data_IF_935768777026
#
_entry.id   IF_935768777026
#
_cell.length_a   1.000
_cell.length_b   1.000
_cell.length_c   1.000
_cell.angle_alpha   90.00
_cell.angle_beta   90.00
_cell.angle_gamma   90.00
#
_symmetry.space_group_name_H-M   'P 1'
#
loop_
_entity.id
_entity.type
_entity.pdbx_description
1 polymer ?
#
# COMPACT_ATOMS: atom_id res chain seq x y z
N UNK A 1 -20.08 11.85 10.64
CA UNK A 1 -18.76 12.38 10.42
C UNK A 1 -17.63 12.25 11.04
N UNK A 2 -16.11 11.79 10.63
CA UNK A 2 -15.02 11.22 10.96
C UNK A 2 -14.45 11.65 12.40
N UNK A 3 -14.34 13.12 12.25
CA UNK A 3 -14.05 13.74 13.82
C UNK A 3 -14.81 13.30 14.95
N UNK A 4 -16.39 13.58 14.66
CA UNK A 4 -17.17 13.33 15.86
C UNK A 4 -17.33 11.98 16.30
N UNK A 5 -17.34 10.84 15.06
CA UNK A 5 -16.94 9.50 15.67
C UNK A 5 -15.71 9.26 15.99
N UNK A 6 -14.91 9.94 16.04
CA UNK A 6 -12.91 9.10 16.26
C UNK A 6 -13.64 9.80 18.09
N UNK A 7 -13.73 10.66 18.34
CA UNK A 7 -13.97 11.77 19.85
C UNK A 7 -14.65 11.00 20.79
N UNK A 8 -15.42 10.25 19.85
CA UNK A 8 -16.65 9.09 20.50
C UNK A 8 -15.50 7.81 21.35
N UNK A 9 -14.25 7.82 20.17
CA UNK A 9 -13.47 6.47 20.82
C UNK A 9 -12.40 7.03 21.74
N UNK A 10 -11.76 8.12 21.66
CA UNK A 10 -10.75 9.16 21.83
C UNK A 10 -11.42 10.29 22.34
N UNK A 11 -11.97 10.74 23.69
CA UNK A 11 -12.42 11.84 23.78
C UNK A 11 -11.36 13.21 23.48
N UNK A 12 -11.81 14.12 22.74
CA UNK A 12 -11.27 15.53 22.43
C UNK A 12 -9.98 14.98 21.68
N UNK A 13 -9.99 14.18 20.76
CA UNK A 13 -8.72 13.87 19.56
C UNK A 13 -8.90 15.14 18.63
N UNK A 14 -9.98 15.64 18.17
CA UNK A 14 -10.37 16.22 16.85
C UNK A 14 -10.95 17.52 18.18
N UNK A 15 -10.33 18.59 18.59
CA UNK A 15 -10.82 19.63 19.83
C UNK A 15 -11.89 21.01 18.96
N UNK A 16 -11.70 21.09 17.81
CA UNK A 16 -12.66 21.65 16.37
C UNK A 16 -13.41 20.25 15.68
N UNK A 17 -14.60 20.48 15.05
CA UNK A 17 -15.21 19.81 14.41
C UNK A 17 -15.18 21.10 13.46
N UNK A 18 -14.59 21.68 13.02
CA UNK A 18 -14.72 22.40 11.17
C UNK A 18 -13.91 21.63 10.63
N UNK A 19 -14.21 21.70 9.84
CA UNK A 19 -13.59 20.65 8.28
C UNK A 19 -13.92 19.23 8.86
N UNK A 20 -15.21 18.93 9.41
CA UNK A 20 -15.42 17.26 9.49
C UNK A 20 -16.18 16.85 9.03
N UNK A 21 -15.94 15.83 7.74
CA UNK A 21 -16.66 15.28 6.74
C UNK A 21 -16.91 13.40 6.80
N UNK A 22 -17.45 12.86 6.51
CA UNK A 22 -17.51 11.67 6.06
C UNK A 22 -16.25 11.08 5.27
N UNK A 23 -15.83 9.86 6.08
CA UNK A 23 -14.37 9.35 5.17
C UNK A 23 -14.82 7.79 5.34
N UNK A 24 -14.39 7.23 4.22
CA UNK A 24 -14.18 5.96 3.99
C UNK A 24 -13.32 5.56 5.60
N UNK A 25 -13.80 4.61 6.39
CA UNK A 25 -13.23 4.16 7.46
C UNK A 25 -12.11 2.64 6.78
N UNK A 26 -11.36 2.42 7.40
CA UNK A 26 -10.30 1.31 6.59
C UNK A 26 -9.89 0.70 7.97
N UNK A 27 -10.38 0.00 8.88
CA UNK A 27 -10.00 -0.73 9.96
C UNK A 27 -8.44 -1.70 9.58
N UNK A 28 -7.51 -1.49 10.96
CA UNK A 28 -6.63 -2.32 11.01
C UNK A 28 -6.62 -3.16 12.15
N UNK A 29 -6.29 -4.42 11.65
CA UNK A 29 -6.58 -5.74 12.70
C UNK A 29 -4.98 -6.19 13.00
N UNK A 30 -5.17 -6.73 14.30
CA UNK A 30 -3.70 -7.73 14.58
C UNK A 30 -4.67 -9.15 14.24
N UNK A 31 -3.56 -9.87 14.49
CA UNK A 31 -3.68 -11.16 13.66
C UNK A 31 -4.63 -12.12 14.69
N UNK A 32 -4.96 -11.23 15.88
CA UNK A 32 -6.34 -11.95 16.13
C UNK A 32 -7.58 -11.17 15.84
N UNK A 33 -7.40 -10.79 15.16
CA UNK A 33 -8.40 -9.53 14.42
C UNK A 33 -9.17 -8.55 15.01
N UNK A 34 -8.22 -8.18 16.36
CA UNK A 34 -8.87 -6.59 16.87
C UNK A 34 -7.91 -5.71 16.18
N UNK A 35 -9.39 -4.98 16.62
CA UNK A 35 -8.74 -3.68 15.65
C UNK A 35 -7.81 -2.75 16.21
N UNK A 36 -5.94 -1.90 15.93
CA UNK A 36 -5.85 -1.62 16.63
C UNK A 36 -5.53 -0.14 16.23
N UNK A 37 -5.86 0.24 15.12
CA UNK A 37 -5.99 1.03 14.13
C UNK A 37 -6.99 1.78 13.18
N UNK A 38 -7.28 2.40 13.31
CA UNK A 38 -8.23 2.89 11.56
C UNK A 38 -7.78 3.75 10.77
N UNK A 39 -8.18 4.71 9.86
CA UNK A 39 -7.65 5.06 9.04
C UNK A 39 -8.90 6.05 8.15
N UNK A 40 -9.03 7.10 7.98
CA UNK A 40 -10.58 7.50 7.46
C UNK A 40 -9.88 7.98 6.34
N UNK A 41 -10.13 7.26 4.66
CA UNK A 41 -9.80 8.03 3.33
C UNK A 41 -11.13 9.07 3.42
N UNK A 42 -10.25 10.22 2.60
CA UNK A 42 -11.52 11.45 2.01
C UNK A 42 -12.17 11.01 1.06
N UNK A 43 -13.31 11.14 0.42
CA UNK A 43 -14.23 10.53 -0.86
C UNK A 43 -13.63 11.62 -1.93
N UNK A 44 -13.58 12.87 -1.49
CA UNK A 44 -13.53 14.06 -2.69
C UNK A 44 -11.51 14.67 -2.18
N UNK A 45 -12.08 16.18 -2.39
CA UNK A 45 -10.87 16.67 -2.85
C UNK A 45 -10.30 16.81 -1.20
N UNK A 46 -10.86 16.41 -0.14
CA UNK A 46 -10.63 16.93 1.10
C UNK A 46 -9.27 16.77 1.48
N UNK A 47 -8.35 17.46 2.23
CA UNK A 47 -6.93 17.18 2.58
C UNK A 47 -6.73 16.79 4.59
N UNK A 48 -6.15 16.44 5.11
CA UNK A 48 -5.45 15.09 4.14
C UNK A 48 -6.36 14.39 3.79
N UNK A 49 -6.08 13.96 2.45
CA UNK A 49 -6.34 12.40 1.49
C UNK A 49 -6.89 11.34 2.70
N UNK A 50 -5.67 11.24 3.65
CA UNK A 50 -5.63 10.29 4.79
C UNK A 50 -5.50 10.25 6.15
N UNK A 51 -6.53 9.99 7.19
CA UNK A 51 -6.05 10.52 8.35
C UNK A 51 -6.34 8.96 9.20
N UNK A 52 -5.00 8.62 9.75
CA UNK A 52 -4.99 7.60 10.69
C UNK A 52 -5.11 8.01 11.84
N UNK A 53 -5.68 6.99 12.91
CA UNK A 53 -6.12 6.84 14.32
C UNK A 53 -5.67 5.90 15.01
N UNK A 54 -4.37 5.73 15.67
CA UNK A 54 -3.59 4.99 16.25
C UNK A 54 -4.62 4.23 17.48
N UNK A 55 -5.50 3.58 17.96
CA UNK A 55 -5.84 2.93 19.36
C UNK A 55 -4.63 2.06 20.36
N UNK A 56 -3.73 1.61 19.81
CA UNK A 56 -2.75 1.17 20.17
C UNK A 56 -1.49 1.11 19.79
N UNK A 57 -0.22 1.29 20.20
CA UNK A 57 1.31 1.47 19.49
C UNK A 57 1.74 0.12 19.31
N UNK A 58 1.22 0.29 17.61
CA UNK A 58 1.58 -0.67 17.08
C UNK A 58 2.22 -0.50 15.62
N UNK A 59 3.13 -1.10 14.57
CA UNK A 59 3.19 -0.36 13.41
C UNK A 59 1.99 -0.50 12.65
N UNK A 60 2.01 0.13 11.59
CA UNK A 60 0.90 0.47 10.91
C UNK A 60 0.96 -0.40 9.93
N UNK A 61 0.46 -1.71 9.49
CA UNK A 61 0.25 -2.67 8.83
C UNK A 61 -1.27 -3.19 8.60
N UNK A 62 -1.71 -3.38 7.70
CA UNK A 62 -2.78 -3.40 6.96
C UNK A 62 -3.15 -4.90 6.38
N UNK A 63 -3.39 -5.97 6.90
CA UNK A 63 -4.36 -7.01 6.21
C UNK A 63 -3.83 -8.19 7.46
N UNK A 64 -3.10 -7.87 8.60
CA UNK A 64 -2.40 -9.00 9.63
C UNK A 64 -3.44 -10.20 10.11
N UNK A 65 -4.75 -9.68 9.76
CA UNK A 65 -5.78 -10.59 10.35
C UNK A 65 -6.14 -11.70 8.90
N UNK A 66 -5.86 -11.35 8.09
CA UNK A 66 -6.05 -11.97 6.66
C UNK A 66 -4.91 -12.93 5.93
N UNK A 67 -3.57 -12.48 5.78
CA UNK A 67 -2.56 -13.01 5.22
C UNK A 67 -1.91 -14.24 6.28
N UNK A 68 -1.80 -15.12 5.15
CA UNK A 68 -0.79 -16.14 5.48
C UNK A 68 0.42 -15.86 5.14
N UNK A 69 1.19 -15.50 6.30
CA UNK A 69 3.05 -15.14 6.34
C UNK A 69 3.71 -16.92 6.23
N UNK A 70 2.77 -17.92 6.24
CA UNK A 70 3.32 -19.12 6.11
C UNK A 70 3.69 -19.47 4.89
N UNK A 71 2.94 -18.78 3.49
CA UNK A 71 3.58 -18.95 2.21
C UNK A 71 4.02 -17.60 2.06
N UNK A 72 4.57 -17.55 0.17
CA UNK A 72 5.04 -16.09 -0.25
C UNK A 72 3.59 -14.71 -0.50
N UNK A 73 4.12 -13.67 0.16
CA UNK A 73 2.90 -12.89 0.16
C UNK A 73 3.39 -11.40 -0.37
N UNK A 74 2.47 -10.80 -0.70
CA UNK A 74 2.61 -9.79 -1.31
C UNK A 74 2.35 -8.07 -0.35
N UNK A 75 3.46 -7.46 -0.61
CA UNK A 75 3.49 -6.25 0.19
C UNK A 75 3.44 -4.80 -0.85
N UNK A 76 2.34 -3.59 -0.57
CA UNK A 76 2.27 -2.58 -0.63
C UNK A 76 2.23 -1.90 -0.55
N UNK A 77 2.25 -0.30 -0.65
CA UNK A 77 1.98 0.35 0.16
C UNK A 77 0.25 1.34 0.86
N UNK A 78 -0.66 1.09 -0.02
CA UNK A 78 -1.72 1.67 0.22
C UNK A 78 -2.89 -0.05 0.68
N UNK A 79 -3.50 0.33 1.23
CA UNK A 79 -4.34 -0.72 2.15
C UNK A 79 -5.61 -0.99 1.27
N UNK A 80 -6.11 -0.51 0.51
CA UNK A 80 -7.11 -0.84 -0.58
C UNK A 80 -6.22 -1.32 -1.86
N UNK A 81 -5.51 -0.87 -2.31
CA UNK A 81 -4.45 -1.75 -3.08
C UNK A 81 -4.09 -3.28 -2.89
N UNK A 82 -4.63 -3.30 -1.87
CA UNK A 82 -4.08 -4.51 -1.26
C UNK A 82 -5.28 -5.68 -1.19
N UNK A 83 -6.16 -5.22 -1.34
CA UNK A 83 -7.56 -5.49 -1.15
C UNK A 83 -7.39 -6.44 -2.46
N UNK A 84 -6.93 -6.16 -3.90
CA UNK A 84 -7.02 -6.57 -5.42
C UNK A 84 -5.76 -7.84 -5.12
N UNK A 85 -5.10 -8.19 -4.50
CA UNK A 85 -3.82 -8.84 -4.52
C UNK A 85 -4.21 -10.18 -3.63
N UNK A 86 -3.98 -11.40 -4.19
CA UNK A 86 -4.02 -12.30 -3.24
C UNK A 86 -2.51 -12.42 -2.35
N UNK A 87 -3.24 -12.44 -0.88
CA UNK A 87 -1.92 -12.88 0.18
C UNK A 87 -1.53 -11.38 0.04
N UNK A 88 -1.91 -10.55 0.12
CA UNK A 88 -1.19 -8.80 0.34
C UNK A 88 -1.13 -8.23 1.80
N UNK A 89 -0.04 -7.72 2.18
CA UNK A 89 -0.16 -6.64 3.64
C UNK A 89 0.10 -5.31 2.77
N UNK A 90 -0.71 -4.51 3.37
CA UNK A 90 -0.31 -3.01 3.12
C UNK A 90 0.50 -1.97 4.20
N UNK A 91 1.52 -1.57 4.18
CA UNK A 91 2.41 -0.63 4.73
C UNK A 91 2.22 0.49 4.72
N UNK A 92 1.16 1.22 5.27
CA UNK A 92 0.85 2.70 4.86
C UNK A 92 2.37 3.28 5.32
N UNK A 93 3.20 3.97 4.03
CA UNK A 93 4.16 5.05 4.02
C UNK A 93 5.19 4.42 4.80
N UNK A 94 5.41 2.88 4.53
CA UNK A 94 7.12 3.18 4.28
C UNK A 94 8.45 1.56 5.18
N UNK A 95 8.07 1.26 6.17
CA UNK A 95 8.92 0.72 6.64
C UNK A 95 8.66 -1.17 6.29
N UNK A 96 8.96 -1.54 5.19
CA UNK A 96 9.29 -2.88 4.28
C UNK A 96 9.98 -3.59 5.26
N UNK A 97 11.36 -2.45 5.93
CA UNK A 97 12.05 -3.15 6.31
C UNK A 97 12.29 -3.74 7.94
N UNK A 98 10.70 -3.67 8.62
CA UNK A 98 10.55 -4.75 9.41
C UNK A 98 9.62 -5.84 9.13
N UNK A 99 9.73 -6.01 7.97
CA UNK A 99 8.65 -7.39 7.41
C UNK A 99 9.61 -8.39 7.46
N UNK A 100 9.41 -9.41 8.26
CA UNK A 100 10.06 -10.97 7.90
C UNK A 100 9.10 -11.92 7.40
N UNK A 101 9.93 -12.94 6.50
CA UNK A 101 9.41 -13.65 5.45
C UNK A 101 9.59 -13.66 4.31
N UNK A 102 9.01 -14.79 3.50
CA UNK A 102 9.44 -14.44 1.76
C UNK A 102 7.80 -13.69 1.09
N UNK A 103 8.34 -13.11 0.75
CA UNK A 103 7.36 -11.54 0.03
C UNK A 103 8.00 -10.81 -1.14
N UNK A 104 7.35 -10.17 -1.94
CA UNK A 104 7.36 -9.30 -2.90
C UNK A 104 6.81 -7.90 -2.11
N UNK A 105 7.23 -7.22 -3.29
CA UNK A 105 7.29 -5.39 -2.37
C UNK A 105 6.70 -5.23 -3.65
N UNK A 106 5.40 -4.69 -3.88
CA UNK A 106 4.72 -3.64 -4.90
C UNK A 106 5.03 -2.41 -4.47
N UNK A 107 5.80 -1.73 -5.79
CA UNK A 107 5.60 -0.12 -5.32
C UNK A 107 4.73 0.81 -6.13
N UNK A 108 4.01 1.63 -6.11
CA UNK A 108 3.46 2.45 -7.05
C UNK A 108 4.23 2.86 -8.37
N UNK A 109 3.26 2.61 -9.61
CA UNK A 109 3.62 2.87 -10.88
C UNK A 109 4.20 4.21 -11.13
N UNK A 110 5.02 5.05 -10.75
CA UNK A 110 5.93 6.17 -10.90
C UNK A 110 7.38 6.23 -11.26
N UNK A 111 7.49 5.80 -12.35
CA UNK A 111 9.16 5.33 -12.72
C UNK A 111 9.93 6.61 -12.21
N UNK A 112 9.17 8.00 -12.87
CA UNK A 112 9.69 9.20 -12.55
C UNK A 112 9.67 10.16 -10.89
N UNK A 113 9.29 9.18 -10.07
CA UNK A 113 9.30 9.84 -8.63
C UNK A 113 10.91 9.40 -7.91
N UNK A 114 11.39 10.84 -7.86
CA UNK A 114 12.27 9.82 -7.26
C UNK A 114 12.58 9.33 -5.61
N UNK A 115 11.92 9.62 -4.65
CA UNK A 115 11.26 8.85 -3.55
C UNK A 115 11.22 7.08 -3.70
N UNK A 116 10.63 7.24 -4.59
CA UNK A 116 10.17 5.10 -5.02
C UNK A 116 11.03 4.74 -5.72
N UNK A 117 12.12 5.67 -6.41
CA UNK A 117 12.96 4.79 -7.09
C UNK A 117 14.20 4.76 -5.79
N UNK A 118 14.10 5.63 -5.10
CA UNK A 118 15.32 5.47 -3.82
C UNK A 118 14.95 4.33 -3.06
N UNK A 119 13.53 4.38 -2.96
CA UNK A 119 12.61 3.01 -1.96
C UNK A 119 13.04 1.58 -2.84
N UNK A 120 12.93 1.45 -4.24
CA UNK A 120 12.98 0.56 -5.15
C UNK A 120 14.67 0.18 -4.65
N UNK A 121 15.54 1.30 -5.07
CA UNK A 121 16.94 0.82 -5.23
C UNK A 121 17.58 -0.04 -3.99
N UNK A 122 16.65 0.46 -2.93
CA UNK A 122 17.15 0.07 -1.70
C UNK A 122 16.38 -1.17 -0.82
N UNK A 123 15.58 -1.63 -1.78
CA UNK A 123 14.72 -3.04 -1.60
C UNK A 123 15.58 -4.02 -2.50
N UNK A 124 15.70 -3.44 -3.63
CA UNK A 124 16.72 -4.43 -4.60
C UNK A 124 18.06 -5.05 -3.99
N UNK A 125 18.42 -3.94 -3.36
CA UNK A 125 19.54 -3.85 -2.37
C UNK A 125 20.23 -4.64 -1.43
N UNK A 126 19.10 -4.74 -1.04
CA UNK A 126 18.49 -5.71 0.69
C UNK A 126 18.22 -7.52 -0.01
N UNK A 127 18.43 -7.64 -1.50
CA UNK A 127 17.88 -9.04 -2.06
C UNK A 127 16.28 -8.95 -2.12
N UNK A 128 15.47 -8.16 -1.35
CA UNK A 128 13.81 -8.87 -1.37
C UNK A 128 13.67 -8.74 -3.05
N UNK A 129 12.44 -9.62 -3.67
CA UNK A 129 11.66 -9.77 -4.92
C UNK A 129 11.06 -8.17 -4.51
N UNK A 130 10.96 -7.38 -5.67
CA UNK A 130 9.75 -6.73 -6.53
C UNK A 130 9.41 -6.77 -7.75
N UNK A 131 8.26 -5.87 -7.84
CA UNK A 131 7.38 -5.55 -8.99
C UNK A 131 7.88 -4.09 -10.01
N UNK A 132 8.49 -4.74 -11.02
CA UNK A 132 8.30 -3.53 -12.00
C UNK A 132 7.43 -3.21 -13.31
N UNK A 133 6.57 -2.58 -13.06
CA UNK A 133 5.18 -2.39 -13.90
C UNK A 133 5.91 -2.35 -14.82
N UNK A 134 5.16 -3.40 -16.00
CA UNK A 134 5.63 -3.05 -17.77
C UNK A 134 4.98 -1.97 -18.50
N UNK A 135 5.70 -1.55 -19.50
CA UNK A 135 5.78 -0.06 -20.37
C UNK A 135 4.21 0.24 -20.42
N UNK A 136 3.34 -0.97 -21.09
CA UNK A 136 1.76 -1.11 -21.21
C UNK A 136 1.21 -0.40 -19.59
N UNK A 137 1.50 -0.83 -18.70
CA UNK A 137 0.59 -0.22 -17.53
C UNK A 137 0.69 1.34 -17.95
N UNK A 138 -0.18 1.79 -17.62
CA UNK A 138 -0.23 3.02 -17.37
C UNK A 138 -0.91 3.82 -15.92
N UNK A 139 -1.68 2.91 -15.24
CA UNK A 139 -1.93 3.46 -14.46
C UNK A 139 -0.84 3.52 -13.27
N UNK A 140 -1.10 4.79 -12.28
CA UNK A 140 -0.50 4.90 -11.08
C UNK A 140 -0.35 3.78 -10.17
N UNK A 141 -1.25 3.42 -9.82
CA UNK A 141 -1.38 2.34 -8.49
C UNK A 141 -2.44 1.27 -8.98
N UNK A 142 -2.50 -0.28 -8.04
CA UNK A 142 -3.51 -1.19 -8.54
C UNK A 142 -4.90 -0.29 -8.12
N UNK A 143 -5.03 0.21 -7.59
CA UNK A 143 -6.58 1.03 -7.35
C UNK A 143 -7.01 1.66 -9.16
N UNK A 144 -6.00 2.25 -9.79
CA UNK A 144 -6.50 2.80 -10.85
C UNK A 144 -6.85 1.69 -12.15
N UNK A 145 -5.74 0.99 -11.56
CA UNK A 145 -6.43 -0.06 -12.78
C UNK A 145 -7.07 -0.90 -12.68
N UNK A 146 -7.76 -1.32 -11.58
CA UNK A 146 -9.06 -1.86 -11.25
C UNK A 146 -10.15 -0.60 -11.58
N UNK A 147 -10.18 0.22 -11.43
CA UNK A 147 -10.74 1.60 -11.95
C UNK A 147 -10.86 1.66 -13.59
N UNK A 148 -9.71 1.42 -13.96
CA UNK A 148 -9.47 1.58 -16.07
C UNK A 148 -10.74 0.08 -16.01
N UNK A 149 -10.59 -0.33 -15.77
CA UNK A 149 -11.60 -2.31 -15.69
C UNK A 149 -10.68 -2.74 -15.89
N UNK A 150 -9.34 -2.92 -15.50
CA UNK A 150 -8.99 -4.46 -15.08
C UNK A 150 -9.64 -5.10 -14.25
N UNK A 151 -9.50 -6.82 -14.52
CA UNK A 151 -9.58 -7.52 -13.64
C UNK A 151 -8.68 -7.85 -12.50
N UNK A 152 -9.03 -8.02 -11.31
CA UNK A 152 -8.13 -8.50 -10.05
C UNK A 152 -7.19 -9.84 -11.06
N UNK A 153 -7.45 -10.77 -11.72
CA UNK A 153 -6.81 -11.50 -12.02
C UNK A 153 -6.06 -10.99 -13.33
N UNK A 154 -6.58 -10.52 -14.11
CA UNK A 154 -5.32 -9.41 -14.70
C UNK A 154 -3.93 -8.51 -14.38
N UNK A 155 -4.53 -7.93 -13.06
CA UNK A 155 -4.05 -7.71 -12.34
C UNK A 155 -2.99 -8.19 -11.50
N UNK A 156 -3.12 -9.48 -10.97
CA UNK A 156 -2.39 -10.54 -10.04
C UNK A 156 -1.35 -11.41 -11.15
N UNK A 157 -1.86 -11.14 -12.85
CA UNK A 157 -1.17 -12.14 -13.83
C UNK A 157 -0.09 -10.89 -14.29
N UNK A 158 0.00 -9.60 -14.08
CA UNK A 158 0.60 -8.78 -14.25
C UNK A 158 1.92 -8.73 -13.25
N UNK A 159 1.43 -8.43 -12.06
CA UNK A 159 2.18 -8.74 -11.10
C UNK A 159 3.12 -10.02 -11.37
N UNK A 160 2.43 -11.30 -11.22
CA UNK A 160 3.14 -12.33 -11.39
C UNK A 160 4.22 -12.44 -12.22
N UNK A 161 4.26 -12.28 -13.36
CA UNK A 161 5.36 -12.03 -15.00
C UNK A 161 6.14 -10.78 -14.76
N UNK A 162 6.01 -10.06 -13.83
CA UNK A 162 7.01 -8.78 -13.80
C UNK A 162 7.59 -8.54 -12.05
N UNK A 163 8.11 -10.22 -11.52
CA UNK A 163 8.44 -10.03 -10.52
C UNK A 163 9.73 -10.64 -10.76
N UNK A 164 10.66 -9.50 -10.11
CA UNK A 164 12.49 -9.86 -10.26
C UNK A 164 12.84 -9.64 -9.29
N UNK A 165 14.11 -10.11 -8.85
CA UNK A 165 15.03 -10.38 -8.25
C UNK A 165 16.90 -10.19 -8.32
N UNK A 166 17.53 -9.64 -7.63
CA UNK A 166 18.52 -10.08 -7.74
C UNK A 166 19.34 -9.17 -8.91
N UNK A 167 20.05 -9.87 -9.69
CA UNK A 167 20.88 -8.60 -10.80
C UNK A 167 19.46 -8.56 -12.16
N UNK A 168 18.88 -9.49 -11.91
CA UNK A 168 17.53 -9.07 -13.04
C UNK A 168 16.64 -7.98 -12.34
N UNK A 169 16.33 -8.22 -10.96
CA UNK A 169 15.48 -7.01 -10.66
C UNK A 169 16.57 -5.38 -11.16
N UNK A 170 18.07 -5.28 -10.71
CA UNK A 170 18.73 -4.49 -11.03
C UNK A 170 18.74 -3.74 -12.35
N UNK A 171 18.64 -4.59 -13.49
CA UNK A 171 18.77 -4.37 -14.41
C UNK A 171 17.54 -3.68 -15.32
N UNK A 172 16.61 -4.34 -14.93
CA UNK A 172 15.15 -4.13 -15.16
C UNK A 172 14.34 -2.44 -14.61
N UNK A 173 15.01 -2.68 -13.46
CA UNK A 173 14.81 -1.05 -12.86
C UNK A 173 15.77 0.10 -13.59
N UNK A 174 16.75 -0.39 -14.26
CA UNK A 174 17.56 0.80 -15.26
C UNK A 174 16.65 0.62 -16.10
N UNK A 175 15.72 -0.10 -16.67
CA UNK A 175 14.88 0.24 -17.65
C UNK A 175 13.78 1.13 -17.52
N UNK A 176 12.77 0.12 -16.12
CA UNK A 176 11.69 0.93 -15.85
C UNK A 176 11.77 2.47 -15.25
N UNK A 177 13.02 2.58 -14.61
CA UNK A 177 13.06 4.69 -14.34
C UNK A 177 13.17 5.26 -15.30
N UNK A 178 13.50 4.73 -16.69
CA UNK A 178 13.58 5.84 -18.01
C UNK A 178 11.95 6.24 -19.00
N UNK A 179 11.05 4.99 -18.24
CA UNK A 179 10.01 5.00 -18.87
C UNK A 179 9.27 6.78 -18.55
N UNK A 180 8.65 7.29 -19.31
CA UNK A 180 8.36 8.22 -19.51
C UNK A 180 6.68 7.82 -18.98
N UNK A 181 6.35 8.72 -17.73
CA UNK A 181 5.29 8.42 -17.16
C UNK A 181 3.93 9.91 -18.01
N UNK A 182 2.92 9.52 -18.38
CA UNK A 182 2.77 10.73 -19.09
C UNK A 182 1.42 11.36 -18.07
#
# INVERSE_FOLDING_TARGET
>A
SFYKFTNTLIPNKFPSLDGDHPRLLIPFRDEQGEIFAYQGRAFGIETPKYITIKLKERDKIFGLDRVDKSKHFYVCEGPLDSLFIDNCLAVGGSDFDRLEGDFTVIFDNEPRNKEINKQIEKTINKGSSIVLWPEQVKEKDINDMILSGMSKEEVQEIITNNTFSGAGAKLRFTEWRKINAY
#
